data_IF_046898075353
#
_entry.id   IF_046898075353
#
_cell.length_a   1.000
_cell.length_b   1.000
_cell.length_c   1.000
_cell.angle_alpha   90.00
_cell.angle_beta   90.00
_cell.angle_gamma   90.00
#
_symmetry.space_group_name_H-M   'P 1'
#
loop_
_entity.id
_entity.type
_entity.pdbx_description
1 polymer ?
#
# COMPACT_ATOMS: atom_id res chain seq x y z
N UNK A 1 -3.73 12.69 -14.80
CA UNK A 1 -4.94 11.13 -14.62
C UNK A 1 -3.93 10.42 -14.33
N UNK A 2 -4.17 9.74 -13.16
CA UNK A 2 -2.94 8.78 -12.81
C UNK A 2 -3.89 7.18 -13.14
N UNK A 3 -3.04 6.46 -14.14
CA UNK A 3 -3.39 5.50 -14.70
C UNK A 3 -2.40 4.02 -14.09
N UNK A 4 -3.85 3.06 -13.72
CA UNK A 4 -3.30 1.39 -13.09
C UNK A 4 -3.29 0.80 -14.08
N UNK A 5 -2.62 -0.10 -14.78
CA UNK A 5 -2.55 -1.04 -15.96
C UNK A 5 -1.62 -2.09 -15.38
N UNK A 6 -2.76 -3.39 -15.01
CA UNK A 6 -2.23 -4.65 -14.90
C UNK A 6 -2.34 -5.53 -16.08
N UNK A 7 -0.98 -6.13 -16.48
CA UNK A 7 -1.23 -6.70 -17.72
C UNK A 7 -0.56 -8.10 -17.60
N UNK A 8 -1.21 -8.95 -17.18
CA UNK A 8 -1.23 -10.30 -18.11
C UNK A 8 -0.70 -11.08 -16.17
N UNK A 9 -0.44 -10.35 -15.09
CA UNK A 9 0.28 -10.50 -14.23
C UNK A 9 0.32 -11.85 -13.18
N UNK A 10 0.91 -12.22 -12.89
CA UNK A 10 0.79 -13.75 -12.59
C UNK A 10 2.20 -13.66 -10.81
N UNK A 11 1.73 -14.47 -10.32
CA UNK A 11 2.43 -14.77 -8.98
C UNK A 11 2.50 -16.16 -8.39
N UNK A 12 3.80 -17.04 -8.81
CA UNK A 12 4.14 -18.44 -8.28
C UNK A 12 5.50 -17.87 -7.20
N UNK A 13 5.07 -18.60 -5.75
CA UNK A 13 5.97 -18.48 -4.86
C UNK A 13 6.27 -20.04 -5.22
N UNK A 14 7.84 -19.96 -4.75
CA UNK A 14 8.55 -21.59 -4.85
C UNK A 14 8.47 -21.81 -3.30
N UNK A 15 8.41 -23.14 -4.00
CA UNK A 15 7.45 -23.81 -2.51
C UNK A 15 8.85 -24.25 -1.76
N UNK A 16 8.73 -24.16 -0.50
CA UNK A 16 10.25 -24.36 1.04
C UNK A 16 10.39 -25.45 0.82
N UNK A 17 11.42 -26.03 1.16
CA UNK A 17 11.56 -27.46 1.64
C UNK A 17 10.97 -28.72 1.13
N UNK A 18 11.25 -28.58 -0.47
CA UNK A 18 10.42 -30.14 -1.03
C UNK A 18 9.31 -29.74 -1.81
N UNK A 19 8.70 -28.76 -1.44
CA UNK A 19 7.09 -28.19 -1.29
C UNK A 19 7.07 -27.93 -3.03
N UNK A 20 5.45 -28.63 -3.72
CA UNK A 20 6.00 -27.85 -4.69
C UNK A 20 5.31 -26.29 -5.08
N UNK A 21 5.68 -25.82 -5.83
CA UNK A 21 5.64 -24.20 -6.34
C UNK A 21 3.79 -24.22 -5.97
N UNK A 22 3.51 -22.98 -5.45
CA UNK A 22 2.38 -22.31 -5.17
C UNK A 22 1.97 -21.49 -5.93
N UNK A 23 0.70 -21.16 -6.91
CA UNK A 23 0.67 -20.33 -7.84
C UNK A 23 -0.60 -19.34 -7.10
N UNK A 24 -0.03 -18.50 -6.83
CA UNK A 24 -0.98 -17.26 -5.90
C UNK A 24 -1.97 -16.19 -6.67
N UNK A 25 -1.50 -15.92 -7.97
CA UNK A 25 -2.51 -15.38 -8.54
C UNK A 25 -2.16 -16.15 -10.15
N UNK A 26 -3.23 -16.40 -10.60
CA UNK A 26 -3.33 -16.58 -11.98
C UNK A 26 -3.21 -15.23 -13.13
N UNK A 27 -3.19 -15.50 -14.40
CA UNK A 27 -2.77 -14.65 -15.27
C UNK A 27 -4.06 -13.24 -15.22
N UNK A 28 -3.99 -12.11 -14.45
CA UNK A 28 -4.66 -11.18 -14.18
C UNK A 28 -4.43 -9.95 -14.91
N UNK A 29 -5.35 -9.40 -15.56
CA UNK A 29 -4.90 -7.64 -16.47
C UNK A 29 -6.56 -7.43 -15.82
N UNK A 30 -5.93 -6.19 -15.51
CA UNK A 30 -7.17 -4.91 -14.80
C UNK A 30 -6.54 -3.54 -15.42
N UNK A 31 -7.35 -2.50 -15.68
CA UNK A 31 -7.14 -1.14 -15.94
C UNK A 31 -7.81 -0.64 -14.76
N UNK A 32 -7.00 0.79 -14.37
CA UNK A 32 -8.05 1.82 -13.17
C UNK A 32 -7.74 2.49 -13.21
N UNK A 33 -8.76 3.81 -13.73
CA UNK A 33 -8.14 5.13 -13.87
C UNK A 33 -8.81 5.76 -12.99
N UNK A 34 -8.26 7.07 -13.34
CA UNK A 34 -8.05 8.15 -12.20
C UNK A 34 -9.97 8.61 -11.39
N UNK A 35 -9.95 8.36 -9.90
CA UNK A 35 -11.12 8.61 -9.03
C UNK A 35 -11.87 7.09 -9.42
N UNK A 36 -11.45 6.03 -10.40
CA UNK A 36 -12.27 4.58 -10.20
C UNK A 36 -12.17 4.15 -8.70
N UNK A 37 -13.24 3.85 -8.34
CA UNK A 37 -13.35 2.66 -7.15
C UNK A 37 -13.36 1.86 -7.12
N UNK A 38 -12.75 0.84 -6.82
CA UNK A 38 -12.58 -0.88 -7.47
C UNK A 38 -12.81 -1.83 -6.09
N UNK A 39 -13.08 -2.58 -6.59
CA UNK A 39 -13.71 -3.59 -5.10
C UNK A 39 -13.01 -4.81 -5.36
N UNK A 40 -12.46 -5.79 -5.39
CA UNK A 40 -11.77 -6.74 -5.63
C UNK A 40 -12.32 -7.86 -4.38
N UNK A 41 -13.53 -9.07 -5.26
CA UNK A 41 -14.21 -9.90 -4.74
C UNK A 41 -13.66 -11.08 -4.58
N UNK A 42 -13.67 -12.40 -3.80
CA UNK A 42 -13.09 -13.88 -4.02
C UNK A 42 -13.35 -13.89 -2.79
N UNK A 43 -13.35 -15.55 -2.56
CA UNK A 43 -12.78 -16.61 -1.28
C UNK A 43 -11.48 -16.30 -0.96
N UNK A 44 -11.44 -16.54 0.39
CA UNK A 44 -10.13 -16.87 0.83
C UNK A 44 -9.21 -17.60 -0.10
N UNK A 45 -7.46 -16.86 0.08
CA UNK A 45 -6.54 -17.88 -1.04
C UNK A 45 -7.01 -17.31 -2.00
N UNK A 46 -7.25 -16.41 -3.13
CA UNK A 46 -7.31 -16.73 -4.42
C UNK A 46 -6.82 -15.87 -5.10
N UNK A 47 -5.91 -15.03 -3.99
CA UNK A 47 -4.74 -13.79 -4.69
C UNK A 47 -5.05 -12.51 -4.72
N UNK A 48 -5.92 -11.93 -3.54
CA UNK A 48 -6.80 -10.68 -3.51
C UNK A 48 -5.04 -9.88 -2.79
N UNK A 49 -4.89 -10.16 -1.68
CA UNK A 49 -3.49 -9.82 -0.68
C UNK A 49 -2.52 -9.91 -1.77
N UNK A 50 -2.32 -10.58 -2.56
CA UNK A 50 -1.26 -10.77 -3.70
C UNK A 50 -1.32 -9.89 -4.74
N UNK A 51 -2.46 -9.73 -5.06
CA UNK A 51 -2.60 -8.39 -6.08
C UNK A 51 -2.31 -6.99 -5.60
N UNK A 52 -2.58 -7.07 -4.19
CA UNK A 52 -2.69 -5.55 -3.66
C UNK A 52 -0.75 -5.69 -3.40
N UNK A 53 -0.47 -6.31 -2.91
CA UNK A 53 0.94 -6.33 -2.92
C UNK A 53 1.93 -6.02 -3.74
N UNK A 54 1.30 -7.03 -5.18
CA UNK A 54 2.07 -6.60 -6.30
C UNK A 54 1.83 -4.93 -6.87
N UNK A 55 0.40 -4.48 -6.82
CA UNK A 55 0.33 -3.18 -7.04
C UNK A 55 1.31 -2.51 -6.48
N UNK A 56 1.10 -2.44 -4.84
CA UNK A 56 1.92 -1.43 -3.89
C UNK A 56 3.50 -1.69 -4.49
N UNK A 57 4.15 -2.80 -5.01
CA UNK A 57 5.61 -3.03 -5.20
C UNK A 57 5.90 -3.64 -4.09
N UNK A 58 5.67 -4.51 -3.12
CA UNK A 58 5.89 -5.12 -2.37
C UNK A 58 6.17 -6.50 -2.35
N UNK A 59 5.43 -6.72 -3.80
CA UNK A 59 6.31 -8.60 -4.59
C UNK A 59 5.99 -8.02 -5.65
N UNK A 60 7.31 -9.03 -6.35
CA UNK A 60 7.50 -8.50 -7.43
C UNK A 60 6.86 -9.83 -8.77
N UNK A 61 6.03 -9.15 -9.85
CA UNK A 61 5.18 -10.50 -10.90
C UNK A 61 6.32 -11.64 -11.13
N UNK A 62 5.97 -12.52 -11.17
CA UNK A 62 6.41 -13.97 -11.62
C UNK A 62 6.70 -13.92 -13.58
N UNK A 63 5.26 -13.37 -13.98
CA UNK A 63 5.22 -12.85 -15.66
C UNK A 63 4.51 -11.58 -15.17
N UNK A 64 4.47 -10.89 -16.62
CA UNK A 64 3.47 -9.98 -16.94
C UNK A 64 4.01 -8.70 -16.29
N UNK A 65 3.81 -7.39 -15.97
CA UNK A 65 3.81 -6.23 -15.75
C UNK A 65 2.91 -5.40 -15.21
N UNK A 66 2.77 -4.33 -14.31
CA UNK A 66 2.58 -3.41 -13.63
C UNK A 66 3.26 -1.96 -13.70
N UNK A 67 1.68 -1.10 -14.62
CA UNK A 67 2.45 0.34 -15.11
C UNK A 67 1.54 1.56 -14.08
N UNK A 68 2.22 2.29 -13.81
CA UNK A 68 1.18 3.42 -13.32
C UNK A 68 1.40 4.65 -13.72
N UNK A 69 1.11 5.47 -14.46
CA UNK A 69 1.20 6.45 -15.55
C UNK A 69 2.01 5.99 -16.77
N UNK A 70 2.25 4.83 -16.71
CA UNK A 70 2.61 3.96 -18.10
C UNK A 70 3.98 3.83 -17.78
N UNK A 71 4.45 3.84 -16.28
CA UNK A 71 5.69 3.61 -16.06
C UNK A 71 5.77 2.60 -15.05
N UNK A 72 6.90 1.44 -15.34
CA UNK A 72 6.72 0.19 -14.61
C UNK A 72 7.12 0.50 -13.13
N UNK A 73 6.22 -0.01 -12.51
CA UNK A 73 6.51 -0.82 -10.58
C UNK A 73 7.80 -1.80 -10.50
N UNK A 74 8.77 -1.20 -9.56
CA UNK A 74 9.53 -1.80 -9.77
C UNK A 74 10.13 -1.90 -8.23
N UNK A 75 9.20 -1.04 -7.50
CA UNK A 75 9.39 -1.29 -6.01
C UNK A 75 8.34 -0.31 -5.38
N UNK A 76 8.27 -0.48 -4.05
CA UNK A 76 7.46 0.72 -2.14
C UNK A 76 7.65 2.02 -3.56
N UNK A 77 7.06 2.87 -3.60
CA UNK A 77 6.61 4.48 -3.76
C UNK A 77 6.44 5.33 -3.27
N UNK A 78 6.07 6.22 -2.90
CA UNK A 78 5.58 7.43 -2.06
C UNK A 78 4.60 7.96 -3.02
N UNK A 79 4.21 7.78 -4.33
CA UNK A 79 3.22 7.68 -5.70
C UNK A 79 1.91 6.58 -4.74
N UNK A 80 2.21 5.59 -4.26
CA UNK A 80 0.74 4.73 -3.87
C UNK A 80 0.94 4.60 -2.61
N UNK A 81 -0.35 4.85 -1.71
CA UNK A 81 -0.34 4.30 -0.45
C UNK A 81 -1.33 2.58 -0.18
N UNK A 82 -0.49 2.30 0.68
CA UNK A 82 -1.25 0.84 1.03
C UNK A 82 -1.86 0.92 2.96
N UNK A 83 -2.86 0.49 2.76
CA UNK A 83 -3.77 0.30 4.20
C UNK A 83 -3.55 -1.12 4.39
N UNK A 84 -2.97 -1.33 5.29
CA UNK A 84 -2.93 -2.98 5.53
C UNK A 84 -4.03 -3.66 6.58
N UNK A 85 -4.01 -4.31 6.53
CA UNK A 85 -4.94 -5.30 7.40
C UNK A 85 -4.89 -5.36 8.43
N UNK A 86 -3.69 -5.44 8.66
CA UNK A 86 -2.96 -5.30 10.40
C UNK A 86 -2.43 -4.11 10.87
N UNK A 87 -2.20 -3.61 12.22
CA UNK A 87 -1.88 -2.51 12.74
C UNK A 87 0.10 -2.25 11.94
N UNK A 88 0.18 -1.47 11.50
CA UNK A 88 1.59 -1.11 11.04
C UNK A 88 1.73 0.63 11.82
N UNK A 89 1.51 0.85 13.00
CA UNK A 89 2.24 2.04 12.63
C UNK A 89 3.29 1.62 13.71
N UNK A 90 4.09 2.77 13.74
CA UNK A 90 5.58 2.95 13.97
C UNK A 90 5.33 2.46 15.51
N UNK A 91 5.64 1.98 16.05
CA UNK A 91 5.51 2.01 17.75
C UNK A 91 6.78 2.78 18.86
N UNK A 92 7.46 3.53 17.76
CA UNK A 92 8.39 4.21 18.52
C UNK A 92 8.33 5.43 17.98
N UNK A 93 7.27 5.97 17.29
CA UNK A 93 6.50 7.16 17.13
C UNK A 93 5.71 7.69 17.77
N UNK A 94 5.17 8.66 17.70
CA UNK A 94 3.94 9.39 18.54
C UNK A 94 3.14 9.64 17.34
N UNK A 95 1.76 9.52 18.29
CA UNK A 95 0.53 9.88 17.18
C UNK A 95 0.67 10.60 15.87
N UNK A 96 1.31 12.09 16.35
CA UNK A 96 1.24 12.72 15.43
C UNK A 96 2.83 12.44 14.74
N UNK A 97 4.06 11.82 15.09
CA UNK A 97 4.96 11.67 14.21
C UNK A 97 4.30 10.47 12.81
N UNK A 98 3.67 9.42 13.61
CA UNK A 98 2.98 8.57 13.04
C UNK A 98 2.52 9.53 10.92
N UNK A 99 1.71 9.97 11.75
CA UNK A 99 0.85 10.95 10.86
C UNK A 99 1.58 11.63 9.51
N UNK A 100 2.43 12.28 10.33
CA UNK A 100 3.62 12.97 9.49
C UNK A 100 4.74 12.40 8.70
N UNK A 101 4.82 11.17 8.94
CA UNK A 101 5.88 10.09 8.50
C UNK A 101 5.51 10.46 7.07
N UNK A 102 4.17 9.84 6.39
CA UNK A 102 4.63 10.16 4.73
C UNK A 102 4.61 11.55 4.21
N UNK A 103 4.19 12.16 4.87
CA UNK A 103 4.57 14.02 4.46
C UNK A 103 5.81 13.79 4.44
N UNK A 104 6.57 13.36 5.66
CA UNK A 104 8.22 13.49 5.88
C UNK A 104 9.00 12.88 4.62
N UNK A 105 8.25 11.99 3.94
CA UNK A 105 9.09 11.03 2.94
C UNK A 105 8.52 11.92 1.59
N UNK A 106 7.29 12.67 1.30
CA UNK A 106 6.99 13.23 0.48
C UNK A 106 7.59 15.10 0.44
N UNK A 107 8.40 15.39 1.48
CA UNK A 107 9.64 16.62 1.73
C UNK A 107 8.75 17.91 1.79
N UNK A 108 7.46 17.36 1.98
CA UNK A 108 6.53 18.36 2.58
C UNK A 108 7.02 19.25 3.97
N UNK A 109 6.99 20.34 3.62
CA UNK A 109 7.20 21.62 4.64
C UNK A 109 6.42 21.45 6.33
N UNK A 110 7.62 21.26 7.14
CA UNK A 110 6.96 20.92 8.21
C UNK A 110 5.94 22.50 8.79
N UNK A 111 5.78 23.19 8.32
CA UNK A 111 4.78 24.19 8.72
C UNK A 111 3.70 23.33 8.49
N UNK A 112 3.17 23.10 7.22
CA UNK A 112 2.26 22.36 6.26
C UNK A 112 2.41 20.88 6.97
N UNK A 113 2.88 20.17 6.95
CA UNK A 113 3.07 19.04 8.26
C UNK A 113 2.36 19.33 9.56
N UNK A 114 2.52 20.17 9.88
CA UNK A 114 2.32 20.56 11.13
C UNK A 114 0.26 20.76 11.29
N UNK A 115 -0.16 21.56 10.22
CA UNK A 115 -1.31 21.95 9.70
C UNK A 115 -1.98 20.59 9.18
N UNK A 116 -1.75 19.74 8.58
CA UNK A 116 -2.42 18.71 8.03
C UNK A 116 -2.43 17.58 9.39
N UNK A 117 -1.49 17.08 10.22
CA UNK A 117 -1.44 16.69 10.88
C UNK A 117 -2.58 17.04 12.25
N UNK A 118 -2.54 18.41 12.83
CA UNK A 118 -3.82 18.93 13.56
C UNK A 118 -5.20 17.98 13.04
N UNK A 119 -5.06 18.62 11.45
CA UNK A 119 -6.23 18.39 11.17
C UNK A 119 -6.92 17.35 11.26
N UNK A 120 -5.55 16.03 10.80
CA UNK A 120 -6.38 14.47 10.99
C UNK A 120 -6.07 14.25 12.32
N UNK A 121 -5.77 14.42 13.82
CA UNK A 121 -5.63 14.40 14.45
C UNK A 121 -7.48 15.02 15.19
N UNK A 122 -7.68 15.89 15.14
CA UNK A 122 -8.97 16.72 15.21
C UNK A 122 -10.30 15.31 14.87
N UNK A 123 -10.06 15.15 13.00
CA UNK A 123 -10.77 14.48 12.61
C UNK A 123 -11.36 13.20 13.08
N UNK A 124 -9.88 12.32 13.67
CA UNK A 124 -10.15 10.99 14.13
C UNK A 124 -10.23 11.49 15.61
N UNK A 125 -10.69 12.46 15.96
CA UNK A 125 -11.10 12.39 18.11
C UNK A 125 -9.77 11.96 18.82
N UNK A 126 -8.28 12.13 18.32
CA UNK A 126 -7.13 12.30 19.28
C UNK A 126 -6.22 13.17 19.87
N UNK A 127 -7.48 14.45 19.52
CA UNK A 127 -6.92 15.88 20.11
C UNK A 127 -6.79 15.42 21.61
N UNK A 128 -5.25 15.81 22.50
CA UNK A 128 -4.36 15.81 23.93
C UNK A 128 -3.76 14.68 23.51
N UNK A 129 -3.89 14.05 22.29
CA UNK A 129 -2.67 12.60 22.78
C UNK A 129 -1.70 12.21 21.23
N UNK A 130 -1.28 14.03 21.08
CA UNK A 130 0.08 13.85 19.94
C UNK A 130 0.99 13.59 20.13
N UNK A 131 1.68 13.32 21.70
CA UNK A 131 2.83 13.00 21.63
C UNK A 131 2.58 11.50 22.03
N UNK A 132 1.65 10.67 22.80
CA UNK A 132 1.59 9.19 23.11
C UNK A 132 1.63 8.89 21.86
N UNK A 133 2.35 7.37 22.48
CA UNK A 133 2.88 6.28 21.69
C UNK A 133 1.46 5.21 21.12
N UNK A 134 1.54 4.37 20.44
CA UNK A 134 0.36 3.87 20.11
C UNK A 134 0.17 2.76 20.84
N UNK A 135 0.73 2.16 21.46
CA UNK A 135 0.68 1.77 23.09
C UNK A 135 0.17 2.14 24.48
N UNK A 136 -0.09 3.64 24.29
CA UNK A 136 -0.96 4.02 24.87
C UNK A 136 -2.30 4.47 24.56
#
# INVERSE_FOLDING_TARGET
MSRLSVRQVTKVFAGHRGSAPTTALQPTSLDVEDNDFITVLGPSGCGKSTLLRLVAGLETPTSGEILLDGQRIEGPGADRGVVFQSYTLFPWLTVRQNICFGLHERAVAPAQQKEISDHFIAKVGLRGFESHYPKQ
#
